data_IF_500117389501
#
_entry.id   IF_500117389501
#
_cell.length_a   1.000
_cell.length_b   1.000
_cell.length_c   1.000
_cell.angle_alpha   90.00
_cell.angle_beta   90.00
_cell.angle_gamma   90.00
#
_symmetry.space_group_name_H-M   'P 1'
#
loop_
_entity.id
_entity.type
_entity.pdbx_description
1 polymer ?
#
# COMPACT_ATOMS: atom_id res chain seq x y z
N UNK A 1 -28.04 9.70 11.66
CA UNK A 1 -27.09 8.93 10.20
C UNK A 1 -25.98 9.52 9.76
N UNK A 2 -24.93 9.37 9.78
CA UNK A 2 -23.74 9.87 8.99
C UNK A 2 -23.39 9.52 7.40
N UNK A 3 -23.69 8.25 7.14
CA UNK A 3 -23.80 7.77 5.93
C UNK A 3 -23.93 6.32 5.83
N UNK A 4 -25.21 5.86 4.44
CA UNK A 4 -25.19 4.66 4.62
C UNK A 4 -24.09 4.03 3.51
N UNK A 5 -23.68 2.95 3.90
CA UNK A 5 -22.74 2.10 3.19
C UNK A 5 -23.44 0.76 2.71
N UNK A 6 -23.67 0.03 1.35
CA UNK A 6 -23.99 -0.54 0.91
C UNK A 6 -23.42 -1.84 1.50
N UNK A 7 -24.87 -3.09 1.85
CA UNK A 7 -24.33 -4.72 2.16
C UNK A 7 -23.57 -5.26 0.91
N UNK A 8 -22.50 -5.58 0.87
CA UNK A 8 -21.88 -6.15 -0.39
C UNK A 8 -21.97 -7.41 -0.06
N UNK A 9 -22.27 -8.58 -1.03
CA UNK A 9 -22.24 -9.89 -1.11
C UNK A 9 -21.93 -10.72 -2.15
N UNK A 10 -22.58 -10.61 -3.40
CA UNK A 10 -22.31 -11.30 -4.42
C UNK A 10 -21.06 -10.50 -5.45
N UNK A 11 -21.37 -9.59 -5.01
CA UNK A 11 -20.12 -8.29 -5.81
C UNK A 11 -18.54 -8.46 -5.23
N UNK A 12 -18.73 -9.07 -4.08
CA UNK A 12 -17.06 -9.38 -3.78
C UNK A 12 -16.48 -10.21 -4.90
N UNK A 13 -17.21 -11.39 -5.70
CA UNK A 13 -16.80 -12.42 -6.67
C UNK A 13 -16.01 -11.10 -7.98
N UNK A 14 -17.13 -10.47 -8.06
CA UNK A 14 -16.62 -9.27 -9.43
C UNK A 14 -15.28 -8.41 -8.53
N UNK A 15 -15.21 -8.34 -7.61
CA UNK A 15 -13.94 -7.59 -7.12
C UNK A 15 -12.78 -8.37 -7.21
N UNK A 16 -12.94 -9.56 -6.72
CA UNK A 16 -11.61 -10.33 -7.14
C UNK A 16 -11.51 -10.89 -8.76
N UNK A 17 -12.31 -11.15 -9.32
CA UNK A 17 -12.11 -10.89 -10.90
C UNK A 17 -11.43 -9.84 -11.27
N UNK A 18 -11.75 -8.78 -11.00
CA UNK A 18 -11.26 -7.21 -11.33
C UNK A 18 -9.90 -6.84 -10.61
N UNK A 19 -9.54 -7.50 -9.65
CA UNK A 19 -8.25 -7.68 -8.69
C UNK A 19 -7.80 -7.96 -9.45
N UNK A 20 -7.92 -9.26 -10.12
CA UNK A 20 -7.01 -10.66 -10.96
C UNK A 20 -6.18 -10.15 -12.29
N UNK A 21 -7.58 -9.06 -12.66
CA UNK A 21 -7.07 -8.83 -13.73
C UNK A 21 -6.16 -7.89 -13.70
N UNK A 22 -5.93 -6.60 -13.03
CA UNK A 22 -5.47 -5.46 -12.20
C UNK A 22 -3.86 -6.00 -12.29
N UNK A 23 -3.86 -7.07 -11.46
CA UNK A 23 -2.84 -7.47 -10.91
C UNK A 23 -1.45 -8.08 -11.83
N UNK A 24 -1.77 -8.47 -12.96
CA UNK A 24 -0.61 -8.63 -14.39
C UNK A 24 0.09 -7.11 -14.28
N UNK A 25 -0.99 -5.97 -14.70
CA UNK A 25 -0.81 -4.93 -14.95
C UNK A 25 0.09 -4.10 -13.75
N UNK A 26 -0.19 -4.00 -12.55
CA UNK A 26 0.31 -3.52 -11.52
C UNK A 26 2.02 -3.90 -11.61
N UNK A 27 1.73 -5.49 -11.36
CA UNK A 27 3.25 -6.37 -11.39
C UNK A 27 4.28 -5.75 -12.57
N UNK A 28 3.36 -5.55 -13.50
CA UNK A 28 4.66 -5.37 -15.05
C UNK A 28 5.54 -3.79 -14.76
N UNK A 29 4.76 -2.98 -13.86
CA UNK A 29 5.45 -1.40 -13.00
C UNK A 29 6.70 -1.54 -12.55
N UNK A 30 7.56 -0.41 -12.73
CA UNK A 30 8.81 -0.48 -12.37
C UNK A 30 8.50 -0.02 -11.26
N UNK A 31 9.54 -0.50 -10.28
CA UNK A 31 9.80 -0.28 -9.12
C UNK A 31 9.97 1.66 -8.59
N UNK A 32 10.13 2.24 -9.55
CA UNK A 32 10.12 3.85 -9.69
C UNK A 32 8.46 4.02 -9.57
N UNK A 33 7.57 3.47 -10.64
CA UNK A 33 6.32 3.89 -11.28
C UNK A 33 5.35 3.66 -9.94
N UNK A 34 5.55 2.70 -9.57
CA UNK A 34 4.94 2.41 -7.73
C UNK A 34 5.34 3.06 -6.97
N UNK A 35 6.78 3.47 -6.44
CA UNK A 35 7.25 4.31 -5.54
C UNK A 35 6.45 5.88 -5.96
N UNK A 36 6.25 6.32 -6.87
CA UNK A 36 5.96 7.36 -7.57
C UNK A 36 4.10 7.32 -7.20
N UNK A 37 3.66 6.00 -7.19
CA UNK A 37 2.27 6.12 -7.28
C UNK A 37 1.69 6.47 -5.49
N UNK A 38 2.45 5.35 -5.10
CA UNK A 38 2.69 5.16 -3.61
C UNK A 38 2.89 6.78 -2.53
N UNK A 39 3.81 7.66 -3.16
CA UNK A 39 4.23 8.99 -2.69
C UNK A 39 3.32 9.76 -2.67
N UNK A 40 2.75 9.86 -4.53
CA UNK A 40 1.43 10.78 -4.62
C UNK A 40 0.21 10.68 -3.50
N UNK A 41 0.36 9.46 -3.15
CA UNK A 41 -1.20 8.74 -2.25
C UNK A 41 -1.21 9.47 -0.73
N UNK A 42 0.69 9.26 -0.09
CA UNK A 42 0.79 9.39 1.28
C UNK A 42 0.62 11.49 0.90
N UNK A 43 0.92 12.02 -0.19
CA UNK A 43 1.03 13.36 -0.27
C UNK A 43 -0.56 13.45 -0.08
N UNK A 44 -1.52 13.29 -0.95
CA UNK A 44 -2.71 13.34 -0.36
C UNK A 44 -3.37 13.07 0.23
N UNK A 45 -2.84 11.89 1.06
CA UNK A 45 -3.23 11.73 2.45
C UNK A 45 -3.17 12.84 3.67
N UNK A 46 -1.84 13.67 3.34
CA UNK A 46 -1.35 14.60 4.36
C UNK A 46 -2.29 15.74 4.04
N UNK A 47 -2.17 16.11 2.63
CA UNK A 47 -2.72 17.43 2.34
C UNK A 47 -4.32 17.38 2.22
N UNK A 48 -5.86 16.09 2.96
CA UNK A 48 -6.74 16.17 3.51
C UNK A 48 -6.35 15.17 4.85
N UNK A 49 -5.66 15.74 5.82
CA UNK A 49 -5.51 14.91 6.82
C UNK A 49 -6.66 15.31 7.70
N UNK A 50 -7.27 16.43 7.71
CA UNK A 50 -8.04 16.76 8.83
C UNK A 50 -9.47 16.69 8.70
N UNK A 51 -9.56 16.49 7.20
CA UNK A 51 -11.00 15.79 7.08
C UNK A 51 -10.98 14.75 6.93
N UNK A 52 -9.59 13.68 6.46
CA UNK A 52 -9.86 12.35 6.78
C UNK A 52 -10.21 12.09 8.51
N UNK A 53 -9.64 12.66 9.32
CA UNK A 53 -9.75 12.99 10.44
C UNK A 53 -11.08 13.26 11.37
N UNK A 54 -11.45 14.19 10.35
CA UNK A 54 -13.41 14.51 10.84
C UNK A 54 -14.21 13.37 10.70
N UNK A 55 -14.11 13.02 9.51
CA UNK A 55 -14.80 11.47 8.83
C UNK A 55 -14.14 10.53 10.75
N UNK A 56 -13.25 10.15 10.18
CA UNK A 56 -12.73 8.99 11.44
C UNK A 56 -13.37 9.41 12.88
N UNK A 57 -13.41 10.88 13.46
CA UNK A 57 -14.49 11.29 14.23
C UNK A 57 -15.69 11.21 14.50
N UNK A 58 -16.28 11.31 13.12
CA UNK A 58 -17.73 11.43 13.25
C UNK A 58 -17.83 9.91 13.50
N UNK A 59 -17.08 9.36 13.06
CA UNK A 59 -17.84 7.59 12.86
C UNK A 59 -17.04 6.69 13.95
N UNK A 60 -16.71 7.08 14.62
CA UNK A 60 -15.49 6.39 15.82
C UNK A 60 -16.09 7.09 17.14
N UNK A 61 -16.24 7.77 17.06
CA UNK A 61 -16.42 9.07 18.31
C UNK A 61 -15.06 9.48 19.21
N UNK A 62 -13.78 8.92 18.25
CA UNK A 62 -12.13 9.38 19.06
C UNK A 62 -12.25 10.89 18.90
N UNK A 63 -11.28 11.10 19.82
CA UNK A 63 -11.06 12.77 19.53
C UNK A 63 -10.33 13.05 18.70
N UNK A 64 -10.42 14.61 18.35
CA UNK A 64 -9.95 14.42 16.73
C UNK A 64 -8.30 14.72 16.60
N UNK A 65 -7.46 14.75 17.68
CA UNK A 65 -6.50 14.48 17.78
C UNK A 65 -5.58 13.35 17.61
N UNK A 66 -6.67 12.43 18.28
CA UNK A 66 -6.31 11.26 17.87
C UNK A 66 -6.21 10.77 16.34
N UNK A 67 -7.49 10.97 16.39
CA UNK A 67 -7.81 10.63 14.35
C UNK A 67 -6.72 11.09 13.45
N UNK A 68 -6.19 12.77 13.97
CA UNK A 68 -4.94 13.07 13.56
C UNK A 68 -3.66 12.28 13.07
N UNK A 69 -3.34 12.06 14.60
CA UNK A 69 -2.14 11.20 14.53
C UNK A 69 -2.31 9.43 14.12
N UNK A 70 -3.43 8.92 14.32
CA UNK A 70 -3.99 7.62 13.28
C UNK A 70 -3.57 7.78 11.85
N UNK A 71 -4.63 9.02 11.51
CA UNK A 71 -4.44 9.07 9.94
C UNK A 71 -2.62 9.52 9.28
N UNK A 72 -1.81 10.45 9.91
CA UNK A 72 -0.62 10.83 9.84
C UNK A 72 0.41 9.10 9.92
N UNK A 73 0.24 7.94 11.08
CA UNK A 73 0.64 6.84 10.91
C UNK A 73 0.36 6.14 10.09
N UNK A 74 -0.95 6.47 9.38
CA UNK A 74 -1.20 5.39 8.30
C UNK A 74 -0.46 5.79 6.87
N UNK A 75 -0.58 7.26 6.55
CA UNK A 75 0.08 7.83 5.22
C UNK A 75 1.69 8.02 5.86
N UNK A 76 2.54 7.35 6.74
CA UNK A 76 4.02 7.38 7.16
C UNK A 76 4.18 5.65 6.64
N UNK A 77 3.15 4.48 6.58
CA UNK A 77 3.21 3.24 6.17
C UNK A 77 3.81 3.34 4.64
N UNK A 78 2.73 4.35 4.08
CA UNK A 78 2.84 4.63 2.70
C UNK A 78 3.74 5.20 2.29
N UNK A 79 4.54 6.06 3.09
CA UNK A 79 5.67 7.01 2.83
C UNK A 79 6.87 5.66 2.86
N UNK A 80 6.90 4.35 3.76
CA UNK A 80 7.66 3.98 3.47
C UNK A 80 8.21 2.41 2.57
N UNK A 81 6.65 1.70 2.55
CA UNK A 81 6.75 1.13 1.20
C UNK A 81 6.92 1.86 0.20
N UNK A 82 7.04 3.20 -0.16
CA UNK A 82 7.56 3.84 -1.22
C UNK A 82 8.88 3.43 -1.33
N UNK A 83 9.76 4.58 -0.15
CA UNK A 83 11.10 4.19 -0.23
C UNK A 83 11.60 2.45 -0.76
N UNK A 84 11.23 1.57 0.23
CA UNK A 84 11.33 0.10 0.26
C UNK A 84 10.91 -0.47 -1.18
N UNK A 85 9.95 0.33 -2.26
CA UNK A 85 9.87 -0.20 -3.83
C UNK A 85 10.86 -0.11 -4.42
N UNK A 86 11.76 0.38 -3.68
CA UNK A 86 13.11 0.35 -4.76
C UNK A 86 14.32 -0.23 -4.40
N UNK A 87 13.97 -1.36 -2.69
CA UNK A 87 15.12 -1.86 -2.22
C UNK A 87 14.76 -3.24 -2.04
N UNK A 88 13.93 -4.15 -2.97
CA UNK A 88 13.64 -5.62 -3.49
C UNK A 88 15.24 -6.03 -3.92
N UNK A 89 15.91 -6.34 -3.15
CA UNK A 89 17.46 -6.88 -3.56
C UNK A 89 17.25 -8.25 -3.68
N UNK A 90 17.41 -8.73 -5.19
CA UNK A 90 17.54 -10.31 -5.20
C UNK A 90 18.79 -11.02 -4.81
N UNK A 91 18.92 -12.28 -4.83
CA UNK A 91 20.39 -12.74 -4.29
C UNK A 91 20.78 -13.29 -5.78
N UNK A 92 22.25 -13.78 -5.95
CA UNK A 92 22.68 -14.30 -6.86
C UNK A 92 23.15 -15.35 -6.24
N UNK A 93 22.75 -16.68 -6.24
CA UNK A 93 23.97 -17.51 -5.78
C UNK A 93 25.06 -18.31 -6.14
N UNK A 94 26.13 -18.16 -6.51
CA UNK A 94 27.11 -18.81 -7.09
C UNK A 94 26.70 -20.36 -7.26
N UNK A 95 26.67 -20.88 -8.23
CA UNK A 95 26.80 -22.16 -8.72
C UNK A 95 28.44 -22.61 -7.59
N UNK A 96 28.12 -23.98 -7.04
CA UNK A 96 29.10 -24.62 -6.56
C UNK A 96 29.97 -25.05 -7.65
N UNK A 97 31.03 -24.67 -7.50
CA UNK A 97 32.35 -25.00 -8.39
C UNK A 97 32.44 -26.32 -8.91
N UNK A 98 32.21 -26.50 -9.90
CA UNK A 98 32.82 -27.88 -10.65
C UNK A 98 34.34 -28.38 -10.21
N UNK A 99 35.67 -27.40 -9.93
CA UNK A 99 36.61 -27.87 -9.76
C UNK A 99 37.28 -28.41 -8.31
N UNK A 100 36.39 -29.78 -8.04
CA UNK A 100 37.35 -30.81 -7.53
C UNK A 100 38.28 -31.51 -8.21
N UNK A 101 38.90 -31.11 -9.18
CA UNK A 101 40.47 -31.58 -9.17
C UNK A 101 41.44 -31.42 -8.16
N UNK A 102 42.05 -32.16 -7.46
CA UNK A 102 43.53 -32.48 -6.96
C UNK A 102 43.39 -33.73 -6.48
N UNK A 103 44.26 -34.36 -7.22
CA UNK A 103 44.90 -35.47 -7.10
C UNK A 103 44.80 -37.07 -6.15
#
# INVERSE_FOLDING_TARGET
MLAELPDMGAETSTAIDEAYTAQAGWAALTARDRRDMLWRWHQLIIDHAADLAAILTAEMGKPLAEAKSEVSHAAAYLQWYAKEANRIYGETISPPSTDRECW
#
